data_IF_710545742339
#
_entry.id   IF_710545742339
#
_cell.length_a   1.000
_cell.length_b   1.000
_cell.length_c   1.000
_cell.angle_alpha   90.00
_cell.angle_beta   90.00
_cell.angle_gamma   90.00
#
_symmetry.space_group_name_H-M   'P 1'
#
loop_
_entity.id
_entity.type
_entity.pdbx_description
1 polymer ?
#
# COMPACT_ATOMS: atom_id res chain seq x y z
N UNK A 1 -15.94 -5.25 -14.25
CA UNK A 1 -14.81 -5.52 -12.78
C UNK A 1 -15.03 -5.30 -11.71
N UNK A 2 -14.81 -6.38 -11.38
CA UNK A 2 -14.51 -6.54 -9.55
C UNK A 2 -13.67 -5.51 -9.09
N UNK A 3 -14.38 -4.33 -8.82
CA UNK A 3 -13.34 -2.86 -8.18
C UNK A 3 -13.21 -3.79 -6.65
N UNK A 4 -13.89 -4.44 -5.93
CA UNK A 4 -13.47 -4.22 -4.41
C UNK A 4 -12.24 -5.45 -4.22
N UNK A 5 -12.70 -6.14 -5.58
CA UNK A 5 -11.40 -7.29 -5.58
C UNK A 5 -9.98 -6.92 -5.95
N UNK A 6 -10.11 -6.30 -6.89
CA UNK A 6 -9.27 -5.48 -7.61
C UNK A 6 -8.06 -4.49 -6.21
N UNK A 7 -9.31 -3.45 -5.59
CA UNK A 7 -8.76 -3.03 -4.64
C UNK A 7 -7.81 -3.81 -3.66
N UNK A 8 -8.48 -5.12 -2.64
CA UNK A 8 -8.26 -5.78 -2.49
C UNK A 8 -6.55 -6.42 -2.70
N UNK A 9 -6.71 -6.80 -3.78
CA UNK A 9 -4.98 -7.21 -4.66
C UNK A 9 -4.45 -6.60 -4.22
N UNK A 10 -4.42 -5.46 -4.98
CA UNK A 10 -3.68 -4.21 -4.84
C UNK A 10 -3.10 -3.64 -3.98
N UNK A 11 -3.80 -3.20 -2.97
CA UNK A 11 -3.74 -2.60 -1.68
C UNK A 11 -2.50 -4.40 -0.50
N UNK A 12 -2.72 -5.60 -0.78
CA UNK A 12 -2.23 -6.32 -0.14
C UNK A 12 -1.02 -6.69 -1.25
N UNK A 13 -0.83 -5.97 -1.80
CA UNK A 13 0.50 -6.56 -2.87
C UNK A 13 1.36 -5.49 -2.80
N UNK A 14 0.94 -3.73 -1.97
CA UNK A 14 1.43 -2.91 -1.77
C UNK A 14 1.88 -3.38 -0.17
N UNK A 15 1.53 -3.55 0.31
CA UNK A 15 1.93 -4.19 1.60
C UNK A 15 3.07 -4.97 1.54
N UNK A 16 2.94 -5.97 0.89
CA UNK A 16 3.76 -7.09 0.89
C UNK A 16 5.03 -6.38 0.56
N UNK A 17 5.10 -5.65 -0.68
CA UNK A 17 5.68 -4.15 -1.02
C UNK A 17 7.32 -3.78 0.02
N UNK A 18 5.89 -3.18 0.91
CA UNK A 18 6.39 -1.96 1.67
C UNK A 18 6.74 -2.84 3.19
N UNK A 19 6.39 -4.29 3.37
CA UNK A 19 7.58 -5.13 4.30
C UNK A 19 8.71 -5.60 3.89
N UNK A 20 8.48 -5.81 2.73
CA UNK A 20 9.89 -6.37 1.71
C UNK A 20 11.65 -4.70 1.82
N UNK A 21 10.90 -3.67 1.66
CA UNK A 21 11.59 -2.48 1.32
C UNK A 21 11.95 -2.55 2.95
N UNK A 22 11.30 -2.68 3.95
CA UNK A 22 11.27 -1.87 5.56
C UNK A 22 12.44 -3.41 5.83
N UNK A 23 12.08 -4.26 5.42
CA UNK A 23 13.03 -5.28 6.13
C UNK A 23 14.66 -5.48 5.46
N UNK A 24 14.56 -5.57 4.32
CA UNK A 24 15.64 -5.70 3.38
C UNK A 24 16.89 -4.23 3.62
N UNK A 25 17.85 -4.73 3.68
CA UNK A 25 19.21 -3.47 3.99
C UNK A 25 19.53 -3.33 2.48
N UNK A 26 19.33 -3.54 1.67
CA UNK A 26 20.00 -2.96 0.28
C UNK A 26 18.73 -1.76 -0.52
N UNK A 27 17.76 -1.66 0.61
CA UNK A 27 16.89 -0.07 0.25
C UNK A 27 17.11 0.69 1.96
N UNK A 28 18.34 0.88 1.83
CA UNK A 28 18.31 2.04 2.64
C UNK A 28 17.31 3.34 2.50
N UNK A 29 17.46 3.90 1.77
CA UNK A 29 16.93 5.05 1.31
C UNK A 29 15.51 5.12 0.43
N UNK A 30 14.97 3.85 0.61
CA UNK A 30 13.59 3.31 0.34
C UNK A 30 12.29 4.64 0.88
N UNK A 31 12.69 5.27 2.22
CA UNK A 31 12.23 5.55 3.59
C UNK A 31 10.83 6.48 2.57
N UNK A 32 11.26 7.40 1.72
CA UNK A 32 10.27 8.35 0.98
C UNK A 32 9.51 7.68 0.31
N UNK A 33 9.47 6.91 -0.77
CA UNK A 33 9.24 5.48 -1.18
C UNK A 33 7.79 4.55 -0.01
N UNK A 34 8.09 4.29 0.73
CA UNK A 34 7.44 3.59 1.61
C UNK A 34 6.56 4.78 2.07
N UNK A 35 6.68 6.10 2.88
CA UNK A 35 5.68 6.71 2.90
C UNK A 35 4.51 7.07 2.33
N UNK A 36 4.85 7.18 1.33
CA UNK A 36 4.25 7.67 0.02
C UNK A 36 2.89 6.58 -0.27
N UNK A 37 3.44 4.94 -0.41
CA UNK A 37 2.68 4.12 -0.95
C UNK A 37 1.78 3.78 0.77
N UNK A 38 2.59 4.19 1.89
CA UNK A 38 1.54 4.25 3.17
C UNK A 38 0.64 5.30 3.00
N UNK A 39 0.54 6.23 2.68
CA UNK A 39 -0.44 7.40 2.22
C UNK A 39 -1.40 7.04 1.65
N UNK A 40 -0.90 6.33 0.48
CA UNK A 40 -2.04 5.90 -0.54
C UNK A 40 -3.01 5.39 0.03
N UNK A 41 -2.13 4.06 0.49
CA UNK A 41 -2.99 3.38 0.93
C UNK A 41 -3.87 3.37 2.34
N UNK A 42 -3.71 4.86 2.83
CA UNK A 42 -4.41 5.44 4.58
C UNK A 42 -5.47 5.92 3.88
N UNK A 43 -5.13 6.54 2.74
CA UNK A 43 -6.31 7.60 1.65
C UNK A 43 -7.29 6.92 0.88
N UNK A 44 -6.92 5.77 0.48
CA UNK A 44 -7.55 4.94 -0.61
C UNK A 44 -8.27 4.12 0.54
N UNK A 45 -7.98 3.56 1.69
CA UNK A 45 -8.71 3.08 2.77
C UNK A 45 -9.62 3.91 3.06
N UNK A 46 -9.66 4.96 3.33
CA UNK A 46 -10.62 5.73 4.07
C UNK A 46 -11.60 6.22 2.77
N UNK A 47 -11.11 6.12 1.06
CA UNK A 47 -12.10 6.61 0.55
C UNK A 47 -13.27 5.52 -0.01
N UNK A 48 -12.75 3.89 0.62
CA UNK A 48 -13.18 2.63 0.35
C UNK A 48 -14.59 2.60 1.47
N UNK A 49 -14.08 2.73 2.68
CA UNK A 49 -14.89 3.15 3.85
C UNK A 49 -15.85 3.61 3.66
N UNK A 50 -15.64 4.89 3.20
CA UNK A 50 -17.07 6.12 3.19
C UNK A 50 -17.57 6.22 1.82
N UNK A 51 -17.18 5.01 1.39
CA UNK A 51 -17.99 4.52 -0.23
C UNK A 51 -18.80 3.06 0.02
N UNK A 52 -19.11 2.50 1.53
CA UNK A 52 -19.58 1.59 1.83
C UNK A 52 -20.94 1.75 2.43
#
# INVERSE_FOLDING_TARGET
MDYKKAYFILFNTITDVIEIMENDVIFPNANNAINKLKSAQQITEEMYIENL
#
